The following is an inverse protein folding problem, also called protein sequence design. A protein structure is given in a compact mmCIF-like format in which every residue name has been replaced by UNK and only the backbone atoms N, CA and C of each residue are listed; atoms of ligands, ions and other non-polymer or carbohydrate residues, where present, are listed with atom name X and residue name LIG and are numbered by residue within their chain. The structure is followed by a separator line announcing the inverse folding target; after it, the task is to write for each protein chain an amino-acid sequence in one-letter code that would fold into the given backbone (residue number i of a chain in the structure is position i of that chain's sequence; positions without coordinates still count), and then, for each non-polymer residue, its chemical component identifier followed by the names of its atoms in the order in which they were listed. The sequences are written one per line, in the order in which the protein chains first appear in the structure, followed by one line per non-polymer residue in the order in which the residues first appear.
data_IF_966258122042
#
_entry.id   IF_966258122042
#
_cell.length_a   1.000
_cell.length_b   1.000
_cell.length_c   1.000
_cell.angle_alpha   90.00
_cell.angle_beta   90.00
_cell.angle_gamma   90.00
#
_symmetry.space_group_name_H-M   'P 1'
#
loop_
_entity.id
_entity.type
_entity.pdbx_description
1 polymer ?
#
# COMPACT_ATOMS: atom_id res chain seq x y z
N UNK A 1 -22.80 14.77 0.61
CA UNK A 1 -22.40 14.94 1.66
C UNK A 1 -21.10 14.39 1.29
N UNK A 2 -19.78 14.79 1.76
CA UNK A 2 -18.65 14.57 2.01
C UNK A 2 -18.68 12.75 2.14
N UNK A 3 -17.93 11.89 1.27
CA UNK A 3 -16.92 10.99 1.71
C UNK A 3 -16.38 10.99 2.24
N UNK A 4 -16.43 10.03 3.76
CA UNK A 4 -15.24 10.20 4.93
C UNK A 4 -15.04 8.84 4.72
N UNK A 5 -15.09 7.81 4.11
CA UNK A 5 -14.51 6.25 4.14
C UNK A 5 -14.83 5.57 2.86
N UNK A 6 -14.14 4.79 2.25
CA UNK A 6 -14.44 3.53 1.24
C UNK A 6 -14.59 2.58 2.36
N UNK A 7 -15.56 1.44 2.19
CA UNK A 7 -15.98 0.52 3.11
C UNK A 7 -15.17 -0.75 2.56
N UNK A 8 -15.34 -1.58 3.38
CA UNK A 8 -14.92 -2.59 2.78
C UNK A 8 -14.91 -3.26 1.62
N UNK A 9 -14.45 -3.71 0.33
CA UNK A 9 -14.23 -4.29 -0.73
C UNK A 9 -14.62 -3.52 -1.64
N UNK A 10 -15.25 -2.06 -1.76
CA UNK A 10 -15.53 -1.36 -1.93
C UNK A 10 -15.54 -1.14 -3.92
N UNK A 11 -14.32 -1.36 -3.86
CA UNK A 11 -13.77 -1.19 -5.87
C UNK A 11 -13.12 -2.90 -5.83
N UNK A 12 -13.72 -3.68 -5.23
CA UNK A 12 -12.95 -5.13 -5.31
C UNK A 12 -13.36 -5.73 -6.88
N UNK A 13 -12.01 -6.07 -7.12
CA UNK A 13 -12.20 -6.76 -8.83
C UNK A 13 -12.77 -5.79 -9.61
N UNK A 14 -12.63 -4.57 -9.77
CA UNK A 14 -12.78 -3.68 -10.90
C UNK A 14 -11.72 -3.61 -12.23
N UNK A 15 -12.05 -4.42 -12.89
CA UNK A 15 -10.96 -5.09 -13.29
C UNK A 15 -10.67 -4.37 -14.62
N UNK A 16 -11.08 -2.94 -14.98
CA UNK A 16 -11.05 -1.96 -15.82
C UNK A 16 -10.79 -0.76 -15.23
N UNK A 17 -10.58 -0.28 -13.92
CA UNK A 17 -10.18 0.66 -13.14
C UNK A 17 -8.49 0.50 -13.68
N UNK A 18 -8.07 2.03 -14.19
CA UNK A 18 -7.25 2.28 -14.33
C UNK A 18 -6.17 3.21 -13.84
N UNK A 19 -6.54 4.05 -12.60
CA UNK A 19 -6.64 5.55 -12.04
C UNK A 19 -7.89 5.74 -11.14
N UNK A 20 -7.56 6.39 -10.06
CA UNK A 20 -8.59 6.94 -8.88
C UNK A 20 -7.85 7.98 -8.16
N UNK A 21 -8.51 9.21 -8.21
CA UNK A 21 -7.84 10.27 -6.70
C UNK A 21 -8.88 10.14 -5.92
N UNK A 22 -8.48 9.49 -4.46
CA UNK A 22 -9.07 9.19 -3.42
C UNK A 22 -9.47 11.28 -2.70
N UNK A 23 -10.93 11.44 -3.06
CA UNK A 23 -11.10 13.23 -2.31
C UNK A 23 -10.76 13.15 -0.97
N UNK A 24 -10.19 14.20 -0.70
CA UNK A 24 -9.56 15.00 0.78
C UNK A 24 -10.03 14.92 1.41
N UNK A 25 -11.53 14.45 1.71
CA UNK A 25 -12.72 13.77 2.94
C UNK A 25 -12.35 12.67 3.80
N UNK A 26 -11.85 11.83 2.62
CA UNK A 26 -11.59 9.93 2.81
C UNK A 26 -10.35 10.22 3.86
N UNK A 27 -10.96 9.49 5.19
CA UNK A 27 -10.06 10.02 6.26
C UNK A 27 -9.59 7.89 6.59
N UNK A 28 -10.05 7.36 6.11
CA UNK A 28 -9.93 5.63 5.87
C UNK A 28 -10.38 5.14 4.59
N UNK A 29 -9.59 3.99 4.13
CA UNK A 29 -10.09 2.71 3.13
C UNK A 29 -10.33 1.68 3.78
N UNK A 30 -11.43 1.01 3.79
CA UNK A 30 -11.46 -0.56 4.11
C UNK A 30 -10.78 -1.34 3.63
N UNK A 31 -10.89 -2.72 4.52
CA UNK A 31 -10.08 -3.99 4.03
C UNK A 31 -10.62 -4.43 2.53
N UNK A 32 -9.79 -4.98 1.82
CA UNK A 32 -9.70 -5.53 0.57
C UNK A 32 -11.04 -4.54 -0.75
N UNK A 33 -10.44 -3.04 -0.15
CA UNK A 33 -11.14 -1.98 -1.40
C UNK A 33 -10.94 -2.40 -2.96
N UNK A 34 -9.56 -2.09 -2.87
CA UNK A 34 -9.43 -2.63 -4.40
C UNK A 34 -8.60 -3.25 -4.67
N UNK A 35 -8.51 -4.37 -3.63
CA UNK A 35 -8.03 -5.43 -3.96
C UNK A 35 -8.91 -6.37 -5.67
N UNK A 36 -7.54 -6.96 -6.21
CA UNK A 36 -7.94 -6.96 -7.24
C UNK A 36 -8.39 -6.07 -8.37
N UNK A 37 -7.61 -5.41 -8.38
CA UNK A 37 -8.11 -4.47 -9.50
C UNK A 37 -6.74 -4.04 -10.19
N UNK A 38 -6.78 -5.02 -10.97
CA UNK A 38 -5.52 -5.53 -11.72
C UNK A 38 -4.49 -5.02 -12.83
N UNK A 39 -6.13 -3.88 -13.40
CA UNK A 39 -5.17 -2.70 -14.36
C UNK A 39 -5.13 -1.17 -13.61
N UNK A 40 -5.44 -0.74 -12.14
CA UNK A 40 -5.40 -0.18 -11.02
C UNK A 40 -3.31 0.16 -11.42
N UNK A 41 -3.21 1.26 -11.73
CA UNK A 41 -2.17 1.44 -12.38
C UNK A 41 -1.23 2.65 -11.08
N UNK A 42 -2.18 3.56 -11.14
CA UNK A 42 -2.00 4.54 -9.68
C UNK A 42 -3.22 5.09 -9.23
N UNK A 43 -2.82 5.47 -8.01
CA UNK A 43 -4.17 5.84 -6.96
C UNK A 43 -3.85 7.45 -6.35
N UNK A 44 -4.33 8.46 -6.56
CA UNK A 44 -3.52 9.51 -5.58
C UNK A 44 -4.68 9.67 -4.46
N UNK A 45 -3.55 9.34 -3.24
CA UNK A 45 -4.31 9.18 -1.73
C UNK A 45 -4.23 10.78 -1.27
N UNK A 46 -4.97 10.91 -0.09
CA UNK A 46 -5.60 12.41 0.29
C UNK A 46 -4.56 12.32 1.82
N UNK A 47 -3.81 14.03 2.22
CA UNK A 47 -3.50 13.90 3.03
C UNK A 47 -4.27 13.22 4.41
N UNK A 48 -5.61 13.28 4.27
CA UNK A 48 -6.47 13.13 5.64
C UNK A 48 -6.10 11.81 5.64
N UNK A 49 -6.11 10.90 4.74
CA UNK A 49 -6.31 9.33 4.87
C UNK A 49 -5.11 9.03 6.21
N UNK A 50 -5.43 8.37 7.30
CA UNK A 50 -5.08 8.03 8.36
C UNK A 50 -4.84 6.42 8.81
N UNK A 51 -5.44 5.68 7.46
CA UNK A 51 -5.95 4.43 7.86
C UNK A 51 -6.34 3.29 6.82
N UNK A 52 -5.66 2.76 6.20
CA UNK A 52 -5.73 1.66 5.19
C UNK A 52 -5.92 0.36 5.87
N UNK A 53 -6.81 -0.47 5.27
CA UNK A 53 -7.17 -1.60 5.50
C UNK A 53 -6.35 -2.89 4.98
N UNK A 54 -6.58 -3.64 5.82
CA UNK A 54 -5.89 -5.52 5.36
C UNK A 54 -6.28 -5.62 3.94
N UNK A 55 -5.14 -5.91 2.96
CA UNK A 55 -5.15 -6.34 1.57
C UNK A 55 -6.10 -5.23 0.67
N UNK A 56 -5.94 -3.91 1.44
CA UNK A 56 -6.68 -2.84 -0.03
C UNK A 56 -6.03 -2.89 -1.24
N UNK A 57 -4.91 -2.85 -1.40
CA UNK A 57 -4.07 -3.10 -2.70
C UNK A 57 -3.70 -4.83 -3.31
N UNK A 58 -4.68 -5.13 -2.36
CA UNK A 58 -3.55 -6.48 -3.30
C UNK A 58 -4.33 -6.99 -4.82
N UNK A 59 -3.12 -7.75 -5.02
CA UNK A 59 -3.41 -7.70 -6.89
C UNK A 59 -3.55 -6.75 -7.41
N UNK A 60 -3.07 -5.63 -7.36
CA UNK A 60 -3.52 -4.30 -8.19
C UNK A 60 -1.58 -4.24 -9.32
N UNK A 61 -2.14 -3.47 -10.53
CA UNK A 61 -1.12 -2.91 -11.16
C UNK A 61 -0.42 -1.90 -11.04
N UNK A 62 -0.35 -1.34 -9.47
CA UNK A 62 0.11 -0.05 -9.27
C UNK A 62 1.79 -0.14 -9.54
N UNK A 63 2.40 0.75 -10.64
CA UNK A 63 3.75 1.26 -10.47
C UNK A 63 4.12 1.83 -9.32
N UNK A 64 3.60 2.81 -8.72
CA UNK A 64 4.00 3.43 -7.89
C UNK A 64 2.53 4.00 -7.28
N UNK A 65 2.76 4.56 -5.91
CA UNK A 65 2.20 4.97 -5.02
C UNK A 65 2.76 5.85 -4.05
N UNK A 66 2.33 7.06 -3.67
CA UNK A 66 2.43 7.69 -2.64
C UNK A 66 1.92 7.73 -1.24
N UNK A 67 2.37 7.65 -0.57
CA UNK A 67 1.78 7.07 0.80
C UNK A 67 1.52 8.36 1.47
N UNK A 68 0.76 8.92 2.31
CA UNK A 68 0.49 9.71 3.20
C UNK A 68 1.28 9.89 4.70
N UNK A 69 1.58 11.22 4.97
CA UNK A 69 2.65 11.51 5.67
C UNK A 69 1.70 10.62 7.40
N UNK A 70 0.39 10.85 7.46
CA UNK A 70 -0.30 10.44 8.39
C UNK A 70 -0.76 9.15 8.57
N UNK A 71 0.05 8.43 7.53
CA UNK A 71 -0.56 6.62 7.95
C UNK A 71 0.78 6.09 9.10
N UNK A 72 0.33 5.58 10.28
CA UNK A 72 1.24 4.73 11.45
C UNK A 72 1.43 3.19 11.20
N UNK A 73 1.11 2.68 10.17
CA UNK A 73 0.98 1.20 10.00
C UNK A 73 0.92 1.12 8.40
N UNK A 74 2.13 -0.11 8.28
CA UNK A 74 1.60 -0.88 7.06
C UNK A 74 0.60 -2.13 7.04
N UNK A 75 -0.24 -2.30 7.02
CA UNK A 75 -1.02 -3.15 7.54
C UNK A 75 -1.16 -4.54 6.70
N UNK A 76 -1.59 -5.97 7.14
CA UNK A 76 -0.99 -7.29 6.90
C UNK A 76 -1.62 -7.29 4.77
N UNK A 77 -1.08 -7.97 4.74
CA UNK A 77 -1.60 -8.06 2.64
C UNK A 77 -1.14 -6.70 1.89
N UNK A 78 -1.43 -5.35 2.60
CA UNK A 78 -1.55 -4.47 1.87
C UNK A 78 -1.69 -3.90 0.13
N UNK A 79 0.17 -4.59 -0.22
CA UNK A 79 0.14 -4.75 -1.51
C UNK A 79 0.98 -6.20 -1.77
N UNK A 80 0.19 -7.10 -1.17
CA UNK A 80 0.61 -8.61 -1.22
C UNK A 80 0.62 -8.75 -2.85
N UNK A 81 1.19 -9.27 -3.92
CA UNK A 81 1.42 -9.39 -5.44
C UNK A 81 1.09 -8.19 -5.98
N UNK A 82 1.37 -7.15 -6.01
CA UNK A 82 1.55 -5.73 -6.12
C UNK A 82 2.78 -6.32 -7.59
N UNK A 83 2.81 -6.79 -8.28
CA UNK A 83 3.75 -7.50 -9.38
C UNK A 83 4.34 -6.64 -9.94
N UNK A 84 3.99 -5.03 -10.05
CA UNK A 84 4.67 -4.13 -10.75
C UNK A 84 5.04 -3.04 -10.52
N UNK A 85 4.84 -3.27 -9.01
CA UNK A 85 5.38 -2.03 -8.16
C UNK A 85 6.91 -1.99 -7.90
N UNK A 86 7.93 -0.95 -8.32
CA UNK A 86 8.88 -0.94 -8.26
C UNK A 86 9.63 0.11 -7.18
N UNK A 87 8.82 0.73 -6.86
CA UNK A 87 9.82 1.37 -5.53
C UNK A 87 8.34 1.99 -4.61
N UNK A 88 8.94 2.51 -3.51
CA UNK A 88 8.09 2.73 -2.07
C UNK A 88 8.67 3.25 -1.02
N UNK A 89 8.64 4.36 -0.90
CA UNK A 89 8.87 5.30 0.40
C UNK A 89 7.61 5.20 1.51
N UNK A 90 8.51 4.46 2.75
CA UNK A 90 7.48 4.41 3.89
C UNK A 90 7.21 5.39 4.73
N UNK A 91 5.98 6.04 4.97
CA UNK A 91 6.42 7.27 5.45
C UNK A 91 6.64 7.62 7.03
N UNK A 92 7.23 8.53 7.74
CA UNK A 92 7.98 8.99 9.09
C UNK A 92 7.75 8.43 9.98
N UNK A 93 6.12 8.14 10.33
CA UNK A 93 5.29 7.92 11.39
C UNK A 93 4.87 6.35 11.61
N UNK A 94 5.60 5.53 10.49
CA UNK A 94 5.14 4.01 10.31
C UNK A 94 6.32 3.46 11.61
N UNK A 95 5.70 2.72 12.12
CA UNK A 95 5.93 1.99 13.40
C UNK A 95 5.99 0.61 12.90
N UNK A 96 4.63 -0.19 12.05
CA UNK A 96 5.13 -1.38 11.28
C UNK A 96 4.96 -1.71 10.21
N UNK A 97 5.24 -2.68 10.06
CA UNK A 97 5.09 -3.43 8.62
C UNK A 97 4.77 -4.21 8.93
N UNK A 98 3.44 -4.74 8.46
CA UNK A 98 2.29 -6.05 8.39
C UNK A 98 3.09 -7.51 7.71
N UNK A 99 2.13 -8.44 8.44
CA UNK A 99 2.80 -9.68 7.43
C UNK A 99 2.40 -9.55 5.89
N UNK A 100 3.03 -10.00 5.36
CA UNK A 100 2.91 -10.23 3.55
C UNK A 100 2.93 -9.41 2.91
N UNK A 101 2.99 -8.07 3.64
CA UNK A 101 3.08 -6.67 3.18
C UNK A 101 3.64 -6.51 1.66
N UNK A 102 4.12 -6.77 1.47
CA UNK A 102 5.08 -6.45 -0.12
C UNK A 102 5.65 -8.10 -0.68
N UNK A 103 4.79 -9.31 -0.18
CA UNK A 103 4.95 -10.77 -0.60
C UNK A 103 4.74 -10.45 -2.13
N UNK A 104 5.67 -10.65 -2.78
CA UNK A 104 5.25 -11.21 -4.42
C UNK A 104 5.51 -9.93 -5.35
N UNK A 105 5.78 -8.76 -4.47
CA UNK A 105 5.92 -7.61 -5.20
C UNK A 105 7.43 -8.07 -6.25
N UNK A 106 7.18 -8.74 -7.40
CA UNK A 106 8.39 -9.12 -8.17
C UNK A 106 9.35 -8.00 -9.10
N UNK A 107 8.55 -6.99 -9.21
CA UNK A 107 9.46 -5.85 -9.98
C UNK A 107 9.85 -4.63 -8.83
N UNK A 108 9.09 -4.82 -7.35
CA UNK A 108 9.85 -4.00 -6.38
C UNK A 108 11.39 -3.96 -6.29
N UNK A 109 12.59 -3.14 -6.74
CA UNK A 109 13.50 -2.46 -6.72
C UNK A 109 13.85 -1.61 -5.05
N UNK A 110 13.37 -0.97 -4.57
CA UNK A 110 13.93 -0.17 -3.54
C UNK A 110 12.83 0.09 -2.49
N UNK A 111 13.37 0.00 -1.86
CA UNK A 111 12.48 0.64 -0.47
C UNK A 111 13.01 1.50 0.66
N UNK A 112 12.57 2.64 0.73
CA UNK A 112 12.86 3.63 2.02
C UNK A 112 11.93 3.39 3.41
N UNK A 113 12.83 2.90 4.58
CA UNK A 113 12.14 2.58 5.62
C UNK A 113 12.58 3.57 6.45
N UNK A 114 11.37 4.34 7.42
CA UNK A 114 11.28 5.25 8.30
C UNK A 114 12.44 4.46 9.52
N UNK A 115 13.11 5.99 10.46
CA UNK A 115 13.90 5.89 11.71
C UNK A 115 13.10 5.20 12.54
N UNK A 116 11.19 5.60 12.68
CA UNK A 116 10.08 4.93 13.42
C UNK A 116 9.91 3.81 13.33
N UNK A 117 10.43 2.78 12.68
CA UNK A 117 9.97 1.77 12.12
C UNK A 117 10.45 0.50 13.60
N UNK A 118 9.99 -0.15 14.27
CA UNK A 118 9.67 -0.86 15.38
C UNK A 118 9.72 -2.37 14.82
N UNK A 119 8.76 -2.44 13.79
CA UNK A 119 8.31 -4.30 13.13
C UNK A 119 8.04 -4.21 12.19
N UNK A 120 9.22 -5.16 11.85
CA UNK A 120 8.60 -6.21 10.40
C UNK A 120 8.35 -7.23 9.94
N UNK A 121 6.89 -7.84 10.45
CA UNK A 121 6.61 -9.06 10.49
C UNK A 121 6.54 -10.12 9.62
N UNK A 122 6.71 -11.00 9.49
CA UNK A 122 6.90 -12.28 8.81
C UNK A 122 6.21 -12.20 7.23
N UNK A 123 7.50 -12.66 6.30
CA UNK A 123 7.03 -12.46 5.27
C UNK A 123 7.01 -11.15 3.98
N UNK A 124 6.99 -10.42 4.90
CA UNK A 124 6.75 -8.73 4.35
C UNK A 124 7.19 -8.47 3.09
N UNK A 125 8.45 -8.64 2.89
CA UNK A 125 9.22 -8.60 1.48
C UNK A 125 9.92 -10.36 1.06
N UNK A 126 8.93 -11.03 1.57
CA UNK A 126 8.97 -12.58 0.87
C UNK A 126 8.84 -12.48 -0.99
N UNK A 127 9.69 -12.83 -1.78
CA UNK A 127 9.43 -13.13 -3.48
C UNK A 127 9.61 -11.69 -3.68
N UNK A 128 10.21 -10.96 -3.12
CA UNK A 128 10.25 -9.38 -4.01
C UNK A 128 11.94 -9.75 -4.12
N UNK A 129 11.74 -10.58 -5.82
CA UNK A 129 12.82 -10.78 -6.34
C UNK A 129 13.94 -9.83 -7.31
N UNK A 130 13.43 -8.22 -7.10
CA UNK A 130 14.25 -7.87 -7.68
C UNK A 130 14.69 -6.61 -6.55
N UNK A 131 14.49 -7.44 -5.33
CA UNK A 131 14.65 -5.95 -4.31
C UNK A 131 16.40 -6.10 -3.77
N UNK A 132 17.15 -5.08 -4.58
CA UNK A 132 17.96 -4.87 -3.93
C UNK A 132 19.25 -3.99 -3.06
N UNK A 133 17.93 -3.33 -2.91
CA UNK A 133 18.58 -2.09 -1.52
C UNK A 133 17.38 -2.16 -0.47
N UNK A 134 17.43 -2.16 0.46
CA UNK A 134 16.96 -1.73 1.32
C UNK A 134 17.61 -0.74 2.13
N UNK A 135 17.75 0.03 2.65
CA UNK A 135 17.75 1.04 3.49
C UNK A 135 17.33 0.70 5.35
N UNK A 136 17.94 0.04 5.89
CA UNK A 136 17.14 0.10 7.79
C UNK A 136 17.89 1.01 8.41
N UNK A 137 16.99 2.17 8.82
CA UNK A 137 17.72 2.84 9.53
C UNK A 137 18.39 2.51 11.14
N UNK A 138 19.81 3.59 11.44
CA UNK A 138 20.13 3.37 12.87
C UNK A 138 19.35 3.82 13.74
#
# INVERSE_FOLDING_TARGET
MPCKYLGKEAFRQFKNLKSITIPDSVTSIGECAFAQCTSLESVVLPASLTKIGKAAFWHTGLKEITLPSSLTEIGDWLFLHCKMLKSITIPDKVTSIGDSAFYGCCELEHVVLPCSLTKIACNAFEDCQKLAEITIPS
#
